data_IF_556207389162
#
_entry.id   IF_556207389162
#
_cell.length_a   1.000
_cell.length_b   1.000
_cell.length_c   1.000
_cell.angle_alpha   90.00
_cell.angle_beta   90.00
_cell.angle_gamma   90.00
#
_symmetry.space_group_name_H-M   'P 1'
#
loop_
_entity.id
_entity.type
_entity.pdbx_description
1 polymer ?
#
# COMPACT_ATOMS: atom_id res chain seq x y z
N UNK A 1 -28.18 -2.00 10.12
CA UNK A 1 -27.41 -3.02 9.83
C UNK A 1 -26.56 -2.10 8.97
N UNK A 2 -24.74 -1.87 9.04
CA UNK A 2 -23.83 -0.40 8.20
C UNK A 2 -23.24 -2.00 7.16
N UNK A 3 -23.65 -2.04 5.59
CA UNK A 3 -22.74 -2.95 5.22
C UNK A 3 -21.36 -2.78 5.38
N UNK A 4 -20.55 -3.85 5.27
CA UNK A 4 -19.40 -3.91 6.21
C UNK A 4 -18.43 -3.32 5.09
N UNK A 5 -18.89 -3.26 3.53
CA UNK A 5 -18.28 -2.89 2.67
C UNK A 5 -18.20 -0.94 2.84
N UNK A 6 -19.01 -0.63 3.28
CA UNK A 6 -19.35 0.83 3.73
C UNK A 6 -18.35 1.50 4.27
N UNK A 7 -16.98 2.46 3.54
CA UNK A 7 -16.20 3.36 4.03
C UNK A 7 -17.02 4.70 4.46
N UNK A 8 -16.80 4.86 5.36
CA UNK A 8 -17.59 6.03 6.48
C UNK A 8 -16.51 7.06 6.22
N UNK A 9 -16.60 8.27 5.24
CA UNK A 9 -15.60 9.17 5.24
C UNK A 9 -16.24 10.17 6.11
N UNK A 10 -16.23 10.59 7.72
CA UNK A 10 -16.30 11.51 8.42
C UNK A 10 -14.87 12.55 8.10
N UNK A 11 -14.80 13.19 6.91
CA UNK A 11 -13.76 14.11 7.03
C UNK A 11 -13.83 14.72 7.88
N UNK A 12 -13.64 15.37 9.21
CA UNK A 12 -13.73 16.66 9.27
C UNK A 12 -12.76 17.61 8.40
N UNK A 13 -13.45 18.44 7.89
CA UNK A 13 -13.16 19.35 6.89
C UNK A 13 -12.94 20.64 7.64
N UNK A 14 -11.74 20.81 8.51
CA UNK A 14 -11.79 22.07 9.34
C UNK A 14 -12.06 23.19 8.68
N UNK A 15 -12.89 24.46 9.36
CA UNK A 15 -13.16 25.19 8.70
C UNK A 15 -12.49 26.12 8.09
N UNK A 16 -13.22 26.32 6.59
CA UNK A 16 -12.32 27.25 5.54
C UNK A 16 -13.25 28.80 6.48
N UNK A 17 -11.27 29.37 6.19
CA UNK A 17 -11.27 30.87 6.32
C UNK A 17 -11.37 31.71 4.94
N UNK A 18 -11.83 32.27 4.58
CA UNK A 18 -12.57 33.44 3.35
C UNK A 18 -11.51 33.83 2.97
N UNK A 19 -10.38 33.69 1.92
CA UNK A 19 -9.36 34.45 1.45
C UNK A 19 -10.12 34.91 0.19
N UNK A 20 -10.10 36.57 0.44
CA UNK A 20 -10.35 37.57 -0.11
C UNK A 20 -9.86 37.11 -1.47
N UNK A 21 -10.36 37.27 -2.71
CA UNK A 21 -10.00 37.36 -4.29
C UNK A 21 -10.10 39.24 -4.27
N UNK A 22 -8.88 39.78 -4.72
CA UNK A 22 -8.39 40.63 -5.38
C UNK A 22 -8.50 39.91 -7.13
N UNK A 23 -9.40 40.32 -8.21
CA UNK A 23 -9.14 40.16 -9.37
C UNK A 23 -7.99 41.39 -9.72
N UNK A 24 -6.79 40.81 -10.49
CA UNK A 24 -6.18 41.53 -11.32
C UNK A 24 -6.28 40.57 -12.86
N UNK A 25 -6.99 41.83 -13.68
CA UNK A 25 -6.96 41.86 -14.69
C UNK A 25 -5.37 42.07 -15.56
N UNK A 26 -5.32 41.00 -16.60
CA UNK A 26 -3.72 40.99 -17.36
C UNK A 26 -4.19 40.75 -18.93
N UNK A 27 -3.90 41.66 -19.83
CA UNK A 27 -4.70 41.53 -21.20
C UNK A 27 -3.99 40.29 -21.95
N UNK A 28 -4.93 40.08 -23.05
CA UNK A 28 -4.49 38.95 -23.96
C UNK A 28 -3.90 39.68 -25.00
N UNK A 29 -2.61 39.17 -25.31
CA UNK A 29 -1.72 39.69 -26.58
C UNK A 29 -1.97 37.82 -27.34
N UNK A 30 -2.30 37.99 -28.31
CA UNK A 30 -2.11 36.91 -29.09
C UNK A 30 -0.88 36.62 -29.88
N UNK A 31 -0.31 35.39 -29.99
CA UNK A 31 1.02 35.05 -30.37
C UNK A 31 0.82 33.68 -31.43
N UNK A 32 1.05 33.64 -32.42
CA UNK A 32 0.97 32.53 -33.78
C UNK A 32 1.82 30.71 -32.58
N UNK A 33 0.70 30.07 -33.19
CA UNK A 33 1.18 28.61 -33.09
C UNK A 33 2.01 28.14 -33.94
N UNK A 34 2.99 27.47 -33.80
CA UNK A 34 3.66 25.99 -34.45
C UNK A 34 3.96 25.36 -33.62
N UNK A 35 3.28 23.96 -34.64
CA UNK A 35 3.78 22.99 -33.23
C UNK A 35 5.12 22.04 -33.82
N UNK A 36 5.75 22.30 -31.99
CA UNK A 36 6.59 21.35 -31.97
C UNK A 36 6.36 20.41 -31.32
N UNK A 37 6.57 19.42 -31.91
CA UNK A 37 6.49 17.77 -31.60
C UNK A 37 6.83 17.16 -30.09
N UNK A 38 5.96 17.44 -29.09
CA UNK A 38 6.65 17.02 -27.91
C UNK A 38 7.11 15.75 -27.88
N UNK A 39 8.41 16.01 -27.41
CA UNK A 39 8.53 13.99 -27.50
C UNK A 39 9.01 13.51 -26.03
N UNK A 40 7.87 12.47 -26.00
CA UNK A 40 8.03 11.93 -25.11
C UNK A 40 9.29 11.48 -24.40
N UNK A 41 9.88 11.98 -23.49
CA UNK A 41 10.96 11.71 -22.97
C UNK A 41 10.28 10.62 -21.90
N UNK A 42 10.34 9.47 -22.77
CA UNK A 42 10.88 8.12 -22.04
C UNK A 42 11.04 8.55 -20.23
N UNK A 43 10.32 8.16 -19.66
CA UNK A 43 10.52 7.34 -18.06
C UNK A 43 10.78 5.90 -17.88
N UNK A 44 11.81 5.52 -19.29
CA UNK A 44 12.14 4.11 -19.51
C UNK A 44 13.22 4.37 -18.94
N UNK A 45 14.33 4.81 -17.92
CA UNK A 45 15.51 4.51 -17.30
C UNK A 45 15.27 4.44 -16.02
N UNK A 46 14.25 4.29 -15.38
CA UNK A 46 14.53 3.91 -13.99
C UNK A 46 13.70 2.63 -13.54
N UNK A 47 13.18 2.18 -14.76
CA UNK A 47 12.32 0.42 -14.34
C UNK A 47 13.19 -0.57 -13.44
N UNK A 48 14.05 -0.69 -13.38
CA UNK A 48 14.95 -1.97 -12.95
C UNK A 48 15.78 -1.75 -11.18
N UNK A 49 15.52 -0.16 -11.14
CA UNK A 49 15.45 -0.14 -9.92
C UNK A 49 14.52 0.02 -8.56
N UNK A 50 13.67 0.74 -8.82
CA UNK A 50 12.97 0.83 -7.75
C UNK A 50 11.52 0.04 -8.30
N UNK A 51 11.23 -0.93 -6.63
CA UNK A 51 10.22 -2.21 -6.54
C UNK A 51 8.86 -1.32 -6.79
N UNK A 52 8.80 -0.23 -7.65
CA UNK A 52 7.05 0.48 -7.36
C UNK A 52 6.83 -0.06 -8.13
N UNK A 53 5.53 -0.42 -7.71
CA UNK A 53 4.38 -0.73 -8.85
C UNK A 53 3.56 0.20 -8.97
N UNK A 54 3.12 0.41 -10.64
CA UNK A 54 2.52 1.85 -11.08
C UNK A 54 1.02 1.04 -10.95
N UNK A 55 0.29 2.13 -10.67
CA UNK A 55 -1.05 2.03 -10.65
C UNK A 55 -1.86 1.58 -12.04
N UNK A 56 -2.75 0.88 -12.26
CA UNK A 56 -3.47 0.01 -13.23
C UNK A 56 -4.38 0.26 -14.24
N UNK A 57 -4.87 1.54 -13.21
CA UNK A 57 -5.84 2.59 -13.76
C UNK A 57 -6.82 1.48 -14.19
N UNK A 58 -7.66 0.38 -13.26
CA UNK A 58 -8.51 -0.42 -13.86
C UNK A 58 -9.51 0.43 -12.74
N UNK A 59 -10.82 0.11 -13.37
CA UNK A 59 -11.90 0.61 -12.51
C UNK A 59 -13.11 -0.57 -12.84
N UNK A 60 -13.64 -0.52 -11.60
CA UNK A 60 -14.68 -1.55 -11.63
C UNK A 60 -16.02 -1.24 -12.03
N UNK A 61 -16.83 0.40 -12.17
CA UNK A 61 -17.42 0.99 -12.65
C UNK A 61 -17.11 2.28 -13.31
N UNK A 62 -17.15 2.83 -14.12
CA UNK A 62 -17.04 4.17 -15.24
C UNK A 62 -17.98 5.30 -14.46
N UNK A 63 -19.15 5.06 -13.66
CA UNK A 63 -19.85 6.31 -13.16
C UNK A 63 -19.70 6.02 -11.77
N UNK A 64 -18.58 5.14 -11.20
CA UNK A 64 -17.94 5.29 -9.53
C UNK A 64 -17.31 6.42 -9.32
N UNK A 65 -17.47 6.69 -8.15
CA UNK A 65 -17.09 8.03 -7.33
C UNK A 65 -15.63 7.42 -7.18
N UNK A 66 -14.19 7.83 -7.59
CA UNK A 66 -13.08 8.19 -7.04
C UNK A 66 -12.43 8.78 -6.14
N UNK A 67 -11.53 7.58 -5.32
CA UNK A 67 -10.93 9.24 -3.93
C UNK A 67 -9.37 8.57 -4.34
N UNK A 68 -8.78 9.70 -3.81
CA UNK A 68 -7.29 9.13 -3.13
C UNK A 68 -7.10 9.25 -1.92
N UNK A 69 -6.48 8.03 -1.42
CA UNK A 69 -6.08 8.68 0.10
C UNK A 69 -4.36 8.44 0.76
N UNK A 70 -3.85 9.38 1.32
CA UNK A 70 -2.94 9.13 1.14
C UNK A 70 -2.21 9.12 3.27
N UNK A 71 -1.07 7.91 3.22
CA UNK A 71 -0.69 8.59 4.60
C UNK A 71 0.86 7.97 4.39
N UNK A 72 1.99 8.64 4.69
CA UNK A 72 3.29 8.05 4.54
C UNK A 72 3.68 7.17 3.11
N UNK A 73 3.62 6.23 3.13
CA UNK A 73 4.61 5.18 2.66
C UNK A 73 3.23 5.09 1.54
N UNK A 74 2.13 5.09 1.51
CA UNK A 74 0.88 4.26 1.01
C UNK A 74 -0.37 5.46 0.41
N UNK A 75 -0.66 4.59 -1.25
CA UNK A 75 -1.45 5.84 -1.76
C UNK A 75 -2.40 4.79 -2.02
N UNK A 76 -4.05 5.03 -1.65
CA UNK A 76 -5.10 4.17 -1.67
C UNK A 76 -5.91 4.64 -2.94
N UNK A 77 -5.92 4.45 -4.25
CA UNK A 77 -6.74 4.40 -4.44
C UNK A 77 -8.23 4.06 -4.90
N UNK A 78 -9.07 4.21 -4.75
CA UNK A 78 -10.76 3.71 -4.55
C UNK A 78 -11.74 3.87 -5.42
N UNK A 79 -12.64 2.89 -5.46
CA UNK A 79 -13.74 3.18 -6.21
C UNK A 79 -15.04 3.45 -5.33
N UNK A 80 -15.86 4.22 -5.33
CA UNK A 80 -17.31 4.06 -4.11
C UNK A 80 -18.06 4.23 -5.03
N UNK A 81 -19.02 3.16 -5.06
CA UNK A 81 -20.68 3.25 -5.47
C UNK A 81 -21.26 4.18 -4.67
N UNK A 82 -22.63 4.08 -4.77
CA UNK A 82 -23.56 4.45 -4.47
C UNK A 82 -24.11 4.08 -2.49
N UNK A 83 -23.88 5.24 -1.87
CA UNK A 83 -23.91 5.16 -0.78
C UNK A 83 -22.57 4.98 0.17
N UNK A 84 -21.46 5.09 -0.73
CA UNK A 84 -19.89 4.74 0.04
C UNK A 84 -19.43 3.41 -0.21
N UNK A 85 -20.23 2.28 -0.78
CA UNK A 85 -19.64 1.19 -1.02
C UNK A 85 -18.39 1.27 -1.79
N UNK A 86 -17.53 0.24 -1.22
CA UNK A 86 -16.04 0.08 -1.60
C UNK A 86 -16.26 -1.07 -3.07
N UNK A 87 -16.47 -0.50 -4.06
CA UNK A 87 -16.33 -0.98 -5.33
C UNK A 87 -14.82 -1.93 -5.97
N UNK A 88 -14.34 -1.19 -5.49
CA UNK A 88 -12.81 -1.51 -5.88
C UNK A 88 -11.73 -0.45 -5.23
N UNK A 89 -10.04 -1.33 -4.96
CA UNK A 89 -8.87 -0.38 -4.38
C UNK A 89 -8.14 -1.04 -4.64
N UNK A 90 -6.28 0.17 -5.51
CA UNK A 90 -5.78 -0.06 -5.76
C UNK A 90 -4.38 0.50 -4.49
N UNK A 91 -3.78 -0.53 -3.80
CA UNK A 91 -3.25 0.31 -3.23
C UNK A 91 -1.71 0.40 -3.74
N UNK A 92 -0.97 1.68 -3.84
CA UNK A 92 0.54 2.21 -4.30
C UNK A 92 1.88 2.12 -2.86
N UNK A 93 2.32 1.53 -3.10
CA UNK A 93 3.27 1.36 -1.87
C UNK A 93 4.80 2.78 -3.10
N UNK A 94 5.11 4.05 -2.11
CA UNK A 94 5.42 5.34 -2.91
C UNK A 94 6.82 4.74 -1.65
N UNK A 95 7.77 4.42 -1.89
CA UNK A 95 9.02 4.12 -0.68
C UNK A 95 9.82 5.54 -0.51
N UNK A 96 9.78 6.60 -1.16
CA UNK A 96 10.53 8.11 -1.39
C UNK A 96 9.70 9.06 -1.34
N UNK A 97 10.07 10.30 -0.78
CA UNK A 97 9.06 11.68 -0.99
C UNK A 97 8.78 11.70 -2.40
N UNK A 98 10.27 11.68 -3.23
CA UNK A 98 10.29 11.89 -4.67
C UNK A 98 8.99 10.84 -5.38
N UNK A 99 9.05 9.90 -5.55
CA UNK A 99 7.83 8.83 -5.67
C UNK A 99 6.56 9.04 -5.71
N UNK A 100 6.61 9.41 -3.91
CA UNK A 100 4.77 9.95 -3.79
C UNK A 100 4.57 11.34 -4.28
N UNK A 101 5.21 12.18 -4.40
CA UNK A 101 4.90 13.40 -4.74
C UNK A 101 4.68 13.49 -6.68
N UNK A 102 5.25 12.73 -7.37
CA UNK A 102 5.02 12.52 -8.53
C UNK A 102 3.98 11.82 -8.99
N UNK A 103 3.70 10.43 -8.36
CA UNK A 103 2.39 9.64 -8.23
C UNK A 103 1.45 10.42 -7.74
N UNK A 104 1.43 11.42 -6.77
CA UNK A 104 0.36 11.92 -6.44
C UNK A 104 0.01 13.47 -7.20
N UNK A 105 0.61 13.41 -7.99
CA UNK A 105 0.67 14.91 -9.11
C UNK A 105 -0.25 14.10 -10.59
N UNK A 106 0.21 12.99 -10.49
CA UNK A 106 -0.61 12.30 -11.27
C UNK A 106 -2.17 11.77 -11.16
N UNK A 107 -2.11 11.16 -9.68
CA UNK A 107 -3.46 11.13 -9.58
C UNK A 107 -4.26 12.23 -8.96
N UNK A 108 -3.77 13.53 -8.92
CA UNK A 108 -4.92 14.65 -8.83
C UNK A 108 -5.38 14.57 -9.90
N UNK A 109 -5.31 14.07 -11.14
CA UNK A 109 -6.32 14.25 -12.22
C UNK A 109 -7.20 13.68 -12.34
N UNK A 110 -7.42 12.44 -10.92
CA UNK A 110 -8.60 11.96 -10.77
C UNK A 110 -9.31 12.46 -9.46
N UNK A 111 -8.54 12.92 -8.69
CA UNK A 111 -9.37 13.49 -7.57
C UNK A 111 -8.34 13.97 -6.38
N UNK A 112 -8.39 15.26 -5.59
CA UNK A 112 -7.16 15.90 -4.89
C UNK A 112 -7.29 14.68 -3.76
N UNK A 113 -5.62 14.75 -3.54
CA UNK A 113 -5.44 13.29 -2.65
C UNK A 113 -5.80 14.27 -0.92
N UNK A 114 -6.11 13.29 -0.22
CA UNK A 114 -6.74 13.15 0.95
C UNK A 114 -5.45 12.40 2.06
N UNK A 115 -5.49 13.17 3.11
CA UNK A 115 -4.27 12.91 3.93
C UNK A 115 -5.49 12.43 4.98
N UNK A 116 -5.17 10.75 5.24
CA UNK A 116 -6.00 10.30 6.58
C UNK A 116 -4.80 9.87 7.63
N UNK A 117 -5.29 8.96 8.82
CA UNK A 117 -4.20 9.35 9.46
C UNK A 117 -3.82 7.42 9.61
N UNK A 118 -3.07 6.66 9.97
CA UNK A 118 -2.67 5.63 10.27
C UNK A 118 -3.57 4.62 10.28
N UNK A 119 -4.68 4.28 11.34
CA UNK A 119 -5.58 3.99 11.77
C UNK A 119 -6.67 3.57 10.79
N UNK A 120 -7.28 5.09 9.76
CA UNK A 120 -7.83 5.19 8.46
C UNK A 120 -7.40 4.42 7.33
N UNK A 121 -6.00 4.72 6.99
CA UNK A 121 -5.97 3.98 5.94
C UNK A 121 -5.83 2.55 6.38
N UNK A 122 -5.27 1.69 7.47
CA UNK A 122 -4.95 0.47 7.74
C UNK A 122 -6.93 -0.15 7.39
N UNK A 123 -7.31 0.41 8.31
CA UNK A 123 -8.87 0.17 8.45
C UNK A 123 -9.27 0.00 6.48
N UNK A 124 -8.87 1.14 5.84
CA UNK A 124 -9.18 0.59 4.08
C UNK A 124 -8.50 -0.11 3.78
N UNK A 125 -7.62 -0.48 4.14
CA UNK A 125 -6.63 -1.44 3.65
C UNK A 125 -6.89 -3.08 3.29
N UNK A 126 -7.60 -3.08 4.90
CA UNK A 126 -8.39 -4.34 5.72
C UNK A 126 -9.59 -4.33 5.13
N UNK A 127 -10.53 -3.38 4.25
CA UNK A 127 -11.65 -3.60 3.79
C UNK A 127 -11.34 -3.83 2.38
N UNK A 128 -9.81 -3.19 1.45
CA UNK A 128 -9.81 -3.69 0.64
C UNK A 128 -9.16 -4.96 0.09
N UNK A 129 -9.03 -5.63 1.50
CA UNK A 129 -8.79 -7.16 0.87
C UNK A 129 -9.35 -8.13 0.26
N UNK A 130 -10.33 -7.71 0.71
CA UNK A 130 -11.56 -8.82 0.22
C UNK A 130 -12.22 -8.36 -0.84
N UNK A 131 -11.99 -7.38 -1.34
CA UNK A 131 -12.19 -7.09 -2.76
C UNK A 131 -12.05 -7.82 -3.72
N UNK A 132 -12.98 -8.45 -4.67
CA UNK A 132 -12.59 -8.97 -6.11
C UNK A 132 -12.17 -7.99 -6.55
N UNK A 133 -11.30 -8.38 -7.63
CA UNK A 133 -9.95 -7.50 -8.77
C UNK A 133 -11.39 -7.05 -9.51
N UNK A 134 -11.11 -5.56 -10.26
CA UNK A 134 -11.57 -5.79 -11.56
C UNK A 134 -11.54 -6.74 -12.51
N UNK A 135 -12.71 -6.30 -13.80
CA UNK A 135 -12.40 -7.20 -15.06
C UNK A 135 -11.18 -6.99 -15.66
N UNK A 136 -10.04 -7.86 -16.04
CA UNK A 136 -8.77 -7.52 -17.02
C UNK A 136 -7.61 -7.58 -15.70
N UNK A 137 -7.59 -7.21 -14.59
CA UNK A 137 -7.03 -7.44 -13.48
C UNK A 137 -6.17 -8.67 -13.02
N UNK A 138 -6.93 -9.95 -13.69
CA UNK A 138 -6.22 -11.06 -13.11
C UNK A 138 -6.17 -11.77 -14.69
N UNK A 139 -4.57 -12.07 -14.74
CA UNK A 139 -4.00 -13.07 -15.92
C UNK A 139 -4.07 -14.61 -15.23
N UNK A 140 -5.39 -15.18 -15.08
CA UNK A 140 -5.27 -17.04 -14.81
C UNK A 140 -4.24 -17.74 -14.86
N UNK A 141 -2.94 -17.27 -14.34
CA UNK A 141 -2.18 -18.61 -14.45
C UNK A 141 -2.68 -19.96 -13.92
N UNK A 142 -3.01 -20.95 -14.91
CA UNK A 142 -3.15 -22.23 -14.38
C UNK A 142 -1.94 -22.77 -14.54
N UNK A 143 -1.37 -23.15 -13.09
CA UNK A 143 -0.14 -23.94 -12.86
C UNK A 143 -0.75 -25.00 -11.86
N UNK A 144 0.10 -26.12 -11.84
CA UNK A 144 -0.28 -27.30 -10.51
C UNK A 144 -0.09 -26.54 -9.22
N UNK A 145 -0.34 -26.96 -8.21
CA UNK A 145 -0.90 -26.50 -6.79
C UNK A 145 0.59 -26.88 -6.03
N UNK A 146 1.07 -25.51 -5.27
CA UNK A 146 2.54 -26.24 -5.05
C UNK A 146 2.24 -27.11 -3.83
N UNK A 147 3.29 -28.47 -3.34
CA UNK A 147 2.73 -28.58 -1.59
C UNK A 147 3.51 -27.97 -0.90
N UNK A 148 2.69 -27.50 0.08
CA UNK A 148 3.42 -26.22 0.87
C UNK A 148 4.08 -26.99 1.91
N UNK A 149 4.08 -28.14 2.49
CA UNK A 149 4.30 -29.05 3.54
C UNK A 149 6.00 -29.70 3.72
N UNK A 150 6.55 -29.48 2.11
CA UNK A 150 7.84 -29.68 2.40
C UNK A 150 9.00 -28.66 1.93
N UNK A 151 8.45 -27.32 2.52
CA UNK A 151 9.33 -26.06 2.03
C UNK A 151 10.30 -25.84 3.76
N UNK A 152 11.62 -25.61 3.81
CA UNK A 152 12.33 -25.44 4.54
C UNK A 152 12.15 -24.05 5.07
N UNK A 153 11.69 -23.25 6.05
CA UNK A 153 11.19 -21.99 6.46
C UNK A 153 12.93 -21.38 5.97
N UNK A 154 13.94 -21.59 6.08
CA UNK A 154 15.06 -20.99 5.74
C UNK A 154 14.51 -19.99 4.36
N UNK A 155 14.27 -20.73 3.30
CA UNK A 155 14.00 -20.45 2.24
C UNK A 155 13.67 -19.02 1.89
N UNK A 156 12.17 -18.71 3.38
CA UNK A 156 12.16 -18.00 3.10
C UNK A 156 13.04 -16.12 3.27
N UNK A 157 13.81 -16.30 3.55
CA UNK A 157 15.07 -15.15 3.69
C UNK A 157 15.45 -15.18 2.38
N UNK A 158 15.48 -15.80 1.33
CA UNK A 158 15.96 -15.44 0.05
C UNK A 158 14.67 -15.46 -1.29
N UNK A 159 13.95 -15.89 -1.21
CA UNK A 159 12.64 -16.44 -1.36
C UNK A 159 10.90 -15.71 -1.08
N UNK A 160 10.20 -16.48 -1.91
CA UNK A 160 9.09 -16.15 -1.79
C UNK A 160 8.20 -17.79 -1.73
N UNK A 161 7.56 -17.74 -0.26
CA UNK A 161 6.56 -19.00 -0.21
C UNK A 161 6.42 -19.73 -1.38
N UNK A 162 6.28 -20.60 -1.54
CA UNK A 162 5.95 -21.14 -3.32
C UNK A 162 4.18 -21.10 -3.29
N UNK A 163 3.30 -20.77 -4.18
CA UNK A 163 2.12 -20.27 -4.27
C UNK A 163 1.76 -18.92 -3.81
N UNK A 164 2.49 -18.57 -3.58
CA UNK A 164 2.26 -16.81 -3.36
C UNK A 164 3.23 -15.86 -4.34
N UNK A 165 2.87 -14.90 -4.18
CA UNK A 165 3.73 -13.63 -5.08
C UNK A 165 4.44 -12.69 -3.80
N UNK A 166 3.76 -12.40 -2.83
CA UNK A 166 3.79 -11.53 -1.91
C UNK A 166 4.74 -12.19 -0.50
N UNK A 167 4.57 -13.41 -0.16
CA UNK A 167 4.48 -13.66 0.87
C UNK A 167 6.43 -13.94 1.18
N UNK A 168 7.34 -13.18 0.99
CA UNK A 168 8.80 -13.21 1.64
C UNK A 168 9.80 -12.06 1.97
N UNK A 169 10.84 -11.76 1.20
CA UNK A 169 11.78 -10.89 1.25
C UNK A 169 11.46 -9.67 0.39
N UNK A 170 10.65 -9.46 0.37
CA UNK A 170 9.44 -8.62 -0.93
C UNK A 170 8.58 -9.53 -1.75
N UNK A 171 8.61 -8.88 -2.98
CA UNK A 171 7.78 -9.49 -3.50
C UNK A 171 7.75 -9.68 -4.97
N UNK A 172 7.43 -10.65 -5.99
CA UNK A 172 7.56 -11.50 -7.17
C UNK A 172 6.04 -10.63 -8.16
N UNK A 173 5.04 -10.21 -7.06
CA UNK A 173 4.01 -9.59 -7.97
C UNK A 173 4.34 -8.77 -9.03
N UNK A 174 3.78 -8.19 -10.41
CA UNK A 174 4.20 -7.20 -11.40
C UNK A 174 2.88 -6.17 -10.97
N UNK A 175 1.66 -6.26 -10.08
CA UNK A 175 0.62 -5.32 -9.55
C UNK A 175 0.43 -5.78 -8.06
N UNK A 176 -0.50 -4.26 -8.16
CA UNK A 176 -1.06 -4.71 -6.86
C UNK A 176 -2.52 -6.32 -6.54
N UNK A 177 -3.26 -6.02 -7.65
CA UNK A 177 -4.10 -7.36 -8.31
C UNK A 177 -3.29 -9.05 -8.41
N UNK A 178 -1.87 -8.74 -8.36
CA UNK A 178 -1.25 -9.92 -9.01
C UNK A 178 -1.13 -11.03 -7.79
N UNK A 179 -1.55 -11.89 -7.45
CA UNK A 179 -2.07 -12.61 -6.23
C UNK A 179 -1.70 -13.96 -7.09
N UNK A 180 -0.88 -14.76 -5.99
CA UNK A 180 -0.71 -16.27 -6.53
C UNK A 180 -1.92 -17.00 -5.95
N UNK A 181 -1.89 -18.50 -6.59
CA UNK A 181 -2.38 -19.69 -5.69
C UNK A 181 -2.66 -19.63 -4.45
N UNK A 182 -2.30 -19.23 -3.27
CA UNK A 182 -2.69 -19.33 -2.33
C UNK A 182 -2.85 -17.78 -1.62
N UNK A 183 -4.48 -17.72 -2.87
CA UNK A 183 -4.95 -15.99 -2.70
C UNK A 183 -4.83 -15.31 -1.74
N UNK A 184 -5.52 -16.38 -0.48
CA UNK A 184 -6.23 -15.91 0.57
C UNK A 184 -5.06 -15.39 1.85
N UNK A 185 -4.13 -16.49 1.26
CA UNK A 185 -2.46 -16.07 2.05
C UNK A 185 -1.71 -14.80 1.48
N UNK A 186 -2.01 -14.99 0.53
CA UNK A 186 -1.35 -13.98 -0.70
C UNK A 186 -1.64 -12.38 -0.40
N UNK A 187 -3.10 -12.34 0.00
CA UNK A 187 -3.45 -11.24 0.76
C UNK A 187 -3.15 -10.71 1.60
N UNK A 188 -2.58 -11.60 2.76
CA UNK A 188 -2.68 -11.20 4.50
C UNK A 188 -0.62 -10.66 4.13
N UNK A 189 0.04 -11.28 3.45
CA UNK A 189 1.07 -10.81 2.90
C UNK A 189 1.28 -9.13 2.23
N UNK A 190 0.36 -9.12 0.76
CA UNK A 190 0.17 -8.10 -0.20
C UNK A 190 -0.17 -7.25 1.24
N UNK A 191 -0.74 -6.96 2.38
CA UNK A 191 -1.69 -5.58 3.06
C UNK A 191 -0.21 -5.59 3.99
N UNK A 192 0.66 -6.67 5.10
CA UNK A 192 1.60 -6.55 5.64
C UNK A 192 2.61 -5.53 4.15
N UNK A 193 2.75 -6.22 3.42
CA UNK A 193 3.95 -5.73 2.69
C UNK A 193 3.92 -3.99 2.59
N UNK A 194 2.52 -3.65 1.99
CA UNK A 194 1.78 -2.53 1.87
C UNK A 194 2.18 -1.36 3.10
N UNK A 195 2.44 -1.85 4.05
CA UNK A 195 2.02 -1.34 5.31
C UNK A 195 2.59 0.09 5.03
N UNK A 196 2.37 1.48 5.39
CA UNK A 196 2.01 2.71 5.47
C UNK A 196 3.56 3.33 6.17
N UNK A 197 3.82 2.55 7.17
CA UNK A 197 4.56 3.09 8.03
C UNK A 197 6.06 1.74 8.44
N UNK A 198 7.14 1.81 8.06
CA UNK A 198 7.76 0.59 7.57
C UNK A 198 9.57 1.23 7.08
N UNK A 199 10.60 0.28 7.66
CA UNK A 199 11.82 0.79 7.69
C UNK A 199 12.33 -0.81 6.91
N UNK A 200 13.04 -0.73 5.52
CA UNK A 200 13.41 -1.62 5.07
C UNK A 200 14.94 -2.18 5.67
N UNK A 201 14.97 -3.09 5.28
CA UNK A 201 16.56 -3.20 5.97
C UNK A 201 17.53 -2.95 5.47
N UNK A 202 18.65 -2.90 6.18
CA UNK A 202 19.81 -1.75 5.93
C UNK A 202 19.54 0.03 5.94
N UNK A 203 18.01 0.51 5.73
CA UNK A 203 18.24 1.59 5.59
C UNK A 203 17.68 2.41 7.12
N UNK A 204 17.59 3.82 6.97
CA UNK A 204 17.42 4.95 8.13
C UNK A 204 16.49 5.43 7.47
N UNK A 205 15.34 5.55 8.44
CA UNK A 205 13.78 6.50 8.23
C UNK A 205 13.39 6.94 9.74
N UNK A 206 12.26 8.00 9.58
CA UNK A 206 12.01 8.45 11.08
C UNK A 206 13.40 8.49 12.73
N UNK A 207 14.34 8.97 11.73
CA UNK A 207 15.45 9.18 12.39
C UNK A 207 15.89 7.85 13.29
N UNK A 208 15.83 6.11 13.21
CA UNK A 208 15.81 5.67 13.42
C UNK A 208 16.39 4.27 11.86
N UNK A 209 17.64 3.45 12.49
CA UNK A 209 18.46 2.84 11.23
C UNK A 209 18.18 1.81 11.65
N UNK A 210 17.38 0.83 11.08
CA UNK A 210 17.34 -0.50 10.83
C UNK A 210 18.92 -1.77 10.30
N UNK A 211 19.25 -1.80 11.06
CA UNK A 211 20.89 -2.17 10.90
C UNK A 211 20.34 -4.16 10.71
N UNK A 212 19.17 -4.59 10.50
CA UNK A 212 18.60 -5.65 10.28
C UNK A 212 18.46 -5.82 8.89
N UNK A 213 18.60 -7.09 7.69
CA UNK A 213 18.56 -7.08 6.49
C UNK A 213 16.83 -7.29 6.15
N UNK A 214 16.38 -7.54 7.31
CA UNK A 214 14.61 -7.75 6.76
C UNK A 214 13.99 -6.54 7.24
N UNK A 215 12.55 -5.73 6.30
CA UNK A 215 11.76 -5.11 6.54
C UNK A 215 11.60 -4.95 8.22
N UNK A 216 11.06 -3.93 8.66
CA UNK A 216 10.25 -3.63 10.19
C UNK A 216 9.34 -2.62 9.63
N UNK A 217 8.01 -2.89 10.16
CA UNK A 217 6.93 -2.45 9.56
C UNK A 217 6.16 -2.03 10.81
N UNK A 218 5.16 -1.31 10.95
CA UNK A 218 4.64 -0.81 12.29
C UNK A 218 4.15 -1.90 12.62
N UNK A 219 3.84 -1.94 14.48
CA UNK A 219 3.59 -2.87 15.74
C UNK A 219 1.82 -3.27 15.19
N UNK A 220 1.25 -2.28 14.56
CA UNK A 220 0.03 -2.59 14.40
C UNK A 220 -0.38 -3.57 13.11
N UNK A 221 0.44 -2.97 12.33
CA UNK A 221 0.43 -3.95 10.85
C UNK A 221 0.80 -5.54 11.14
N UNK A 222 1.82 -5.38 11.66
CA UNK A 222 1.99 -6.76 11.98
C UNK A 222 1.05 -7.56 13.02
N UNK A 223 0.93 -7.08 13.87
CA UNK A 223 -0.76 -7.05 14.50
C UNK A 223 -2.11 -7.95 13.71
N UNK A 224 -2.28 -7.24 13.00
CA UNK A 224 -3.58 -7.57 11.75
C UNK A 224 -2.76 -8.70 10.83
N UNK A 225 -1.17 -8.53 10.42
CA UNK A 225 -0.80 -9.39 9.62
C UNK A 225 -0.81 -11.56 10.27
N UNK A 226 -1.05 -10.95 11.79
CA UNK A 226 -0.78 -12.20 12.53
C UNK A 226 -1.70 -12.93 12.81
N UNK A 227 -3.12 -11.91 12.75
CA UNK A 227 -4.81 -12.32 12.84
C UNK A 227 -4.88 -13.00 11.32
N UNK A 228 -4.66 -11.96 10.36
CA UNK A 228 -4.74 -12.49 8.69
C UNK A 228 -4.52 -13.76 8.75
N UNK A 229 -3.21 -14.52 8.94
CA UNK A 229 -2.46 -15.85 8.92
C UNK A 229 -3.04 -16.38 9.49
N UNK A 230 -3.72 -16.35 10.85
CA UNK A 230 -4.16 -17.07 11.50
C UNK A 230 -5.81 -17.53 10.71
N UNK A 231 -6.44 -16.76 10.64
CA UNK A 231 -7.72 -16.97 9.68
C UNK A 231 -7.86 -17.52 8.38
N UNK A 232 -6.49 -17.83 8.27
CA UNK A 232 -6.99 -18.42 6.83
C UNK A 232 -6.91 -20.13 7.09
N UNK A 233 -6.18 -20.42 7.98
CA UNK A 233 -6.04 -22.30 8.79
C UNK A 233 -5.27 -22.90 7.57
N UNK A 234 -4.40 -22.54 6.81
CA UNK A 234 -3.69 -22.75 5.88
C UNK A 234 -2.22 -23.04 5.98
N UNK A 235 -1.61 -24.19 5.16
CA UNK A 235 -0.15 -24.78 6.07
C UNK A 235 0.88 -23.44 5.33
N UNK A 236 0.78 -23.08 4.21
CA UNK A 236 1.68 -21.82 3.42
C UNK A 236 1.67 -20.42 4.75
N UNK A 237 0.62 -20.44 5.17
CA UNK A 237 -0.08 -19.50 6.42
C UNK A 237 0.88 -19.88 7.39
N UNK A 238 0.62 -20.71 7.69
CA UNK A 238 0.95 -21.84 9.44
C UNK A 238 3.04 -21.47 8.87
N UNK A 239 3.32 -21.53 7.88
CA UNK A 239 4.98 -21.96 7.48
C UNK A 239 5.65 -20.02 7.43
N UNK A 240 4.48 -19.18 6.70
CA UNK A 240 4.74 -17.76 6.73
C UNK A 240 4.73 -17.31 8.46
N UNK A 241 3.93 -17.41 8.69
CA UNK A 241 3.68 -16.77 10.49
C UNK A 241 4.53 -17.61 11.44
N UNK A 242 5.51 -19.06 11.60
CA UNK A 242 6.40 -19.19 12.08
C UNK A 242 7.16 -18.86 12.00
N UNK A 243 8.31 -18.63 10.31
CA UNK A 243 9.34 -18.13 10.05
C UNK A 243 9.07 -16.27 10.51
N UNK A 244 8.04 -15.47 10.54
CA UNK A 244 7.66 -13.80 10.47
C UNK A 244 8.28 -13.94 12.46
N UNK A 245 7.42 -14.84 13.15
CA UNK A 245 7.05 -13.90 14.11
C UNK A 245 8.04 -14.97 15.09
N UNK A 246 8.29 -16.50 14.94
CA UNK A 246 9.13 -17.11 15.78
C UNK A 246 10.81 -17.30 15.42
N UNK A 247 11.03 -17.60 14.41
CA UNK A 247 11.94 -17.98 14.10
C UNK A 247 13.35 -16.31 13.64
N UNK A 248 12.82 -15.31 12.52
CA UNK A 248 13.12 -13.80 12.68
C UNK A 248 12.80 -13.26 14.02
N UNK A 249 11.33 -13.52 14.89
CA UNK A 249 11.14 -12.63 15.83
C UNK A 249 11.61 -10.95 15.38
N UNK A 250 10.60 -10.66 14.24
CA UNK A 250 10.76 -9.31 13.49
C UNK A 250 10.27 -8.36 14.74
N UNK A 251 11.76 -7.45 15.01
CA UNK A 251 10.70 -5.93 15.97
C UNK A 251 10.30 -5.16 14.83
N UNK A 252 9.04 -4.75 15.34
CA UNK A 252 8.24 -3.59 14.80
C UNK A 252 8.51 -2.21 15.26
N UNK A 253 7.73 -1.35 14.73
CA UNK A 253 7.69 0.22 15.06
C UNK A 253 6.80 0.77 15.96
N UNK A 254 6.96 1.30 16.81
CA UNK A 254 5.74 1.70 17.31
C UNK A 254 6.26 3.60 17.89
N UNK A 255 4.79 4.29 17.38
CA UNK A 255 4.82 5.72 17.62
C UNK A 255 4.72 5.90 19.45
N UNK A 256 5.72 6.47 19.72
CA UNK A 256 5.57 7.12 21.01
C UNK A 256 5.24 8.70 21.42
N UNK A 257 4.20 8.94 21.81
CA UNK A 257 4.17 10.37 22.31
C UNK A 257 5.11 11.16 22.38
N UNK A 258 5.80 12.12 21.59
CA UNK A 258 6.36 13.33 22.04
C UNK A 258 5.65 14.40 22.64
N UNK A 259 6.07 14.85 23.84
CA UNK A 259 5.52 16.01 24.25
C UNK A 259 6.14 17.29 23.38
N UNK A 260 6.70 17.37 22.37
CA UNK A 260 7.75 18.61 21.98
C UNK A 260 7.69 18.90 20.12
N UNK A 261 6.84 17.84 19.70
CA UNK A 261 6.58 17.74 18.18
C UNK A 261 5.65 17.60 17.73
N UNK A 262 4.95 18.00 16.59
CA UNK A 262 3.93 17.54 15.94
C UNK A 262 3.27 15.91 15.06
N UNK A 263 5.12 15.19 15.40
CA UNK A 263 5.03 14.34 14.54
C UNK A 263 5.22 13.07 15.96
N UNK A 264 5.05 11.93 16.23
CA UNK A 264 5.29 11.28 17.02
C UNK A 264 6.63 10.46 16.70
N UNK A 265 7.24 10.42 17.65
CA UNK A 265 8.88 9.80 17.95
C UNK A 265 8.58 7.96 17.45
N UNK A 266 9.40 7.66 16.80
CA UNK A 266 9.15 6.29 16.44
C UNK A 266 10.78 5.51 16.82
N UNK A 267 9.96 4.14 17.19
CA UNK A 267 11.00 3.25 17.94
C UNK A 267 10.91 1.87 17.50
N UNK A 268 12.13 0.87 17.56
CA UNK A 268 12.03 -0.48 17.03
C UNK A 268 11.25 -0.85 19.05
N UNK A 269 10.44 -2.23 18.88
CA UNK A 269 10.23 -2.75 19.70
C UNK A 269 10.38 -4.40 19.50
N UNK A 270 10.30 -4.93 20.13
CA UNK A 270 10.66 -6.94 20.12
C UNK A 270 8.93 -7.07 19.72
N UNK A 271 8.90 -8.36 18.83
CA UNK A 271 7.58 -8.57 18.29
C UNK A 271 6.72 -8.55 19.24
N UNK A 272 5.17 -8.53 19.46
CA UNK A 272 4.09 -9.05 20.03
C UNK A 272 3.66 -10.30 20.13
N UNK A 273 3.72 -10.80 18.63
CA UNK A 273 3.20 -12.48 18.69
C UNK A 273 4.48 -13.05 18.82
N UNK A 274 3.65 -14.34 18.89
CA UNK A 274 4.52 -15.83 18.62
C UNK A 274 3.31 -16.38 17.95
N UNK A 275 3.64 -17.11 17.00
CA UNK A 275 3.08 -17.62 15.91
C UNK A 275 2.88 -19.15 16.73
#
# INVERSE_FOLDING_TARGET
MADARTWPLQVDVGGAAPWVATALVLLVLAGAATPAVAQAQRVTFFRDRLRYKPFTWLFADPDSSRQVYVHDQTIAVVELGPKQILLNCELIEVPTPKISAAVLKNLSSINKPIPVSLKEIRQLMHNCKDLEPPEGAINKSIGDSPNPQKIDPWSILTGIVPGTKWCGNGDIASTYFDLGFFTEVDKCCRVHDICPVKVRGFETRYNIKNVAFYTKSHCDCDTTFYQCLKATQHPAANLMGRFYFNLLRTQCIEDIQSSTSEEPKRIFRPPKHIY
#
